data_IF_785592444020
#
_entry.id   IF_785592444020
#
_cell.length_a   1.000
_cell.length_b   1.000
_cell.length_c   1.000
_cell.angle_alpha   90.00
_cell.angle_beta   90.00
_cell.angle_gamma   90.00
#
_symmetry.space_group_name_H-M   'P 1'
#
loop_
_entity.id
_entity.type
_entity.pdbx_description
1 polymer ?
#
# COMPACT_ATOMS: atom_id res chain seq x y z
N UNK A 1 14.30 -8.46 60.85
CA UNK A 1 14.45 -9.19 59.52
C UNK A 1 13.52 -9.40 59.22
N UNK A 2 12.88 -8.71 57.90
CA UNK A 2 11.59 -8.77 57.28
C UNK A 2 12.33 -9.49 55.96
N UNK A 3 11.65 -10.60 55.03
CA UNK A 3 12.39 -11.19 54.15
C UNK A 3 11.17 -11.17 52.85
N UNK A 4 10.96 -10.13 53.08
CA UNK A 4 9.81 -9.42 51.45
C UNK A 4 10.31 -8.09 51.08
N UNK A 5 11.59 -7.89 50.74
CA UNK A 5 12.28 -6.30 49.85
C UNK A 5 12.26 -7.18 48.68
N UNK A 6 11.94 -7.89 47.72
CA UNK A 6 11.82 -7.82 46.29
C UNK A 6 11.52 -6.80 45.56
N UNK A 7 12.35 -5.89 44.94
CA UNK A 7 12.45 -4.42 44.16
C UNK A 7 10.83 -5.53 42.87
N UNK A 8 10.11 -4.68 42.50
CA UNK A 8 9.13 -5.07 41.40
C UNK A 8 10.03 -5.13 39.97
N UNK A 9 9.84 -6.37 39.16
CA UNK A 9 10.44 -6.57 38.06
C UNK A 9 10.37 -5.88 37.20
N UNK A 10 11.22 -5.20 36.88
CA UNK A 10 11.50 -4.15 35.96
C UNK A 10 10.32 -3.87 34.85
N UNK A 11 9.29 -3.18 34.62
CA UNK A 11 8.18 -3.30 33.87
C UNK A 11 9.39 -2.85 32.73
N UNK A 12 10.04 -3.36 31.95
CA UNK A 12 10.14 -3.46 30.72
C UNK A 12 8.64 -3.42 30.12
N UNK A 13 7.83 -2.94 30.28
CA UNK A 13 6.89 -2.13 28.98
C UNK A 13 7.87 -2.37 27.96
N UNK A 14 8.04 -3.20 26.83
CA UNK A 14 8.37 -3.11 25.97
C UNK A 14 6.76 -2.64 24.79
N UNK A 15 6.91 -2.05 25.03
CA UNK A 15 6.01 -0.83 24.24
C UNK A 15 5.86 -1.70 23.02
N UNK A 16 5.01 -2.13 22.30
CA UNK A 16 4.64 -2.79 21.03
C UNK A 16 5.00 -2.05 19.75
N UNK A 17 6.60 -3.08 19.96
CA UNK A 17 7.84 -1.94 18.91
C UNK A 17 6.77 -1.91 17.57
N UNK A 18 6.19 -0.77 17.59
CA UNK A 18 5.26 -0.10 16.46
C UNK A 18 6.43 -0.30 15.34
N UNK A 19 5.56 -1.47 14.55
CA UNK A 19 7.00 -1.30 13.23
C UNK A 19 6.95 -0.32 12.54
N UNK A 20 8.21 -0.06 12.00
CA UNK A 20 8.59 1.54 11.11
C UNK A 20 7.48 1.71 9.95
N UNK A 21 6.65 2.98 10.20
CA UNK A 21 6.17 3.21 8.89
C UNK A 21 6.70 3.29 7.70
N UNK A 22 5.86 2.51 6.77
CA UNK A 22 6.91 2.25 5.49
C UNK A 22 5.58 2.80 4.33
N UNK A 23 6.54 3.12 2.82
CA UNK A 23 5.44 3.73 1.98
C UNK A 23 4.45 2.66 1.50
N UNK A 24 2.84 2.50 1.80
CA UNK A 24 2.06 1.33 1.04
C UNK A 24 1.84 1.42 -0.11
N UNK A 25 1.50 2.88 -0.43
CA UNK A 25 1.23 2.74 -2.09
C UNK A 25 1.26 4.40 -2.49
N UNK A 26 1.42 4.73 -3.53
CA UNK A 26 1.95 5.98 -4.73
C UNK A 26 0.74 6.26 -5.59
N UNK A 27 0.10 7.24 -5.69
CA UNK A 27 -0.82 7.73 -6.30
C UNK A 27 -0.05 8.82 -6.90
N UNK A 28 0.23 8.41 -7.83
CA UNK A 28 1.09 9.59 -8.93
C UNK A 28 0.96 10.77 -9.10
N UNK A 29 -0.62 10.53 -10.09
CA UNK A 29 -1.59 12.14 -10.37
C UNK A 29 -2.40 12.44 -9.26
N UNK A 30 -2.44 12.59 -7.78
CA UNK A 30 -3.34 12.90 -7.11
C UNK A 30 -4.01 14.75 -7.48
N UNK A 31 -3.19 15.42 -7.50
CA UNK A 31 -3.45 16.88 -7.66
C UNK A 31 -2.58 17.82 -8.39
N UNK A 32 -2.59 19.03 -8.54
CA UNK A 32 -1.28 19.79 -9.01
C UNK A 32 -1.46 20.81 -7.99
N UNK A 33 -0.07 21.30 -7.99
CA UNK A 33 0.40 21.96 -6.93
C UNK A 33 0.15 23.36 -7.10
N UNK A 34 -1.07 23.91 -6.67
CA UNK A 34 -1.20 25.66 -6.33
C UNK A 34 -0.32 26.58 -6.53
N UNK A 35 0.72 26.29 -6.43
CA UNK A 35 1.98 27.60 -5.87
C UNK A 35 2.85 27.39 -7.60
N UNK A 36 2.98 26.52 -8.49
CA UNK A 36 4.27 26.30 -9.17
C UNK A 36 3.31 25.22 -10.40
N UNK A 37 2.19 24.68 -10.36
CA UNK A 37 1.22 23.32 -11.50
C UNK A 37 2.12 22.81 -11.48
N UNK A 38 2.64 21.95 -10.86
CA UNK A 38 3.55 21.03 -10.93
C UNK A 38 2.62 19.59 -10.38
N UNK A 39 2.42 18.62 -11.28
CA UNK A 39 2.13 17.26 -10.50
C UNK A 39 2.31 16.74 -9.40
N UNK A 40 1.50 16.50 -8.35
CA UNK A 40 2.04 15.75 -6.67
C UNK A 40 1.26 14.67 -7.17
N UNK A 41 2.37 13.88 -6.67
CA UNK A 41 1.67 12.64 -6.16
C UNK A 41 1.70 12.57 -4.78
N UNK A 42 0.68 11.51 -4.42
CA UNK A 42 -0.17 10.65 -2.65
C UNK A 42 0.51 10.05 -2.21
N UNK A 43 1.36 10.24 -1.35
CA UNK A 43 2.15 9.26 -0.69
C UNK A 43 1.99 8.73 0.77
N UNK A 44 1.02 7.08 0.45
CA UNK A 44 0.62 6.31 1.26
C UNK A 44 1.33 6.18 2.49
N UNK A 45 1.32 5.94 3.71
CA UNK A 45 2.30 5.45 4.88
C UNK A 45 1.36 4.84 5.82
N UNK A 46 2.02 3.46 6.05
CA UNK A 46 1.46 2.02 6.72
C UNK A 46 2.48 1.62 7.48
N UNK A 47 2.30 1.21 9.09
CA UNK A 47 3.07 0.28 9.59
C UNK A 47 2.77 -1.71 9.62
N UNK A 48 2.04 -1.56 8.21
CA UNK A 48 1.76 -3.24 7.64
C UNK A 48 0.70 -3.39 8.10
N UNK A 49 0.17 -2.79 10.10
CA UNK A 49 -1.09 -3.61 10.33
C UNK A 49 -2.17 -2.41 9.98
N UNK A 50 -1.87 -1.42 9.94
CA UNK A 50 -3.16 0.39 9.79
C UNK A 50 -2.53 1.45 9.35
N UNK A 51 -3.26 2.16 8.66
CA UNK A 51 -2.98 2.91 8.08
C UNK A 51 -2.68 4.33 8.94
N UNK A 52 -1.52 4.85 8.72
CA UNK A 52 -0.98 5.69 9.54
C UNK A 52 -1.16 7.23 8.65
N UNK A 53 -0.92 7.42 7.62
CA UNK A 53 -0.86 9.22 7.47
C UNK A 53 -1.00 9.19 5.86
N UNK A 54 -1.17 9.56 4.75
CA UNK A 54 -1.23 10.23 3.65
C UNK A 54 -0.09 11.65 3.43
N UNK A 55 0.32 12.06 2.07
CA UNK A 55 0.81 13.63 2.26
C UNK A 55 1.01 13.10 0.51
N UNK A 56 1.45 14.88 0.62
CA UNK A 56 1.84 15.09 -1.34
C UNK A 56 3.19 15.15 -1.32
N UNK A 57 3.77 14.85 -2.25
CA UNK A 57 4.79 14.98 -2.56
C UNK A 57 5.15 15.16 -4.21
N UNK A 58 5.80 16.18 -4.44
CA UNK A 58 6.24 16.67 -5.96
C UNK A 58 7.21 15.10 -6.16
N UNK A 59 6.86 15.17 -7.53
CA UNK A 59 7.76 13.70 -8.35
C UNK A 59 9.01 13.85 -8.04
N UNK A 60 9.67 15.38 -8.39
CA UNK A 60 10.98 15.50 -8.14
C UNK A 60 11.75 15.19 -6.29
N UNK A 61 10.72 15.14 -5.60
CA UNK A 61 11.10 14.64 -4.31
C UNK A 61 10.76 13.25 -3.94
N UNK A 62 9.92 12.53 -4.78
CA UNK A 62 9.68 11.29 -4.48
C UNK A 62 10.73 10.03 -4.44
N UNK A 63 11.90 10.51 -4.97
CA UNK A 63 13.07 9.63 -4.67
C UNK A 63 13.22 10.15 -3.59
N UNK A 64 13.54 10.80 -2.80
CA UNK A 64 13.86 11.50 -1.41
C UNK A 64 13.01 10.85 -0.13
N UNK A 65 11.99 10.72 -0.46
CA UNK A 65 10.54 10.19 0.32
C UNK A 65 10.35 8.99 0.35
N UNK A 66 10.44 8.29 -0.52
CA UNK A 66 10.74 6.79 -0.78
C UNK A 66 11.68 5.98 -1.19
N UNK A 67 12.25 6.33 -1.31
CA UNK A 67 13.62 6.19 -1.72
C UNK A 67 13.51 5.43 -3.05
N UNK A 68 12.74 5.30 -3.88
CA UNK A 68 12.54 4.86 -5.42
C UNK A 68 11.76 6.09 -6.49
N UNK A 69 11.87 6.55 -7.27
CA UNK A 69 12.04 7.06 -8.66
C UNK A 69 10.43 7.25 -9.16
N UNK A 70 10.53 8.10 -9.15
CA UNK A 70 8.62 8.50 -9.72
C UNK A 70 8.65 7.65 -10.82
N UNK A 71 9.26 7.56 -12.00
CA UNK A 71 8.92 5.96 -13.08
C UNK A 71 8.69 4.90 -12.18
N UNK A 72 9.16 4.27 -10.97
CA UNK A 72 8.89 3.47 -10.12
C UNK A 72 7.26 3.42 -10.04
N UNK A 73 7.03 4.43 -9.21
CA UNK A 73 5.34 4.43 -8.89
C UNK A 73 4.64 4.44 -9.86
N UNK A 74 4.96 5.21 -11.01
CA UNK A 74 4.21 4.98 -12.47
C UNK A 74 3.78 3.69 -12.86
N UNK A 75 5.10 2.39 -12.53
CA UNK A 75 5.18 1.43 -12.83
C UNK A 75 4.23 0.53 -12.06
N UNK A 76 4.21 0.47 -10.79
CA UNK A 76 3.39 0.16 -9.83
C UNK A 76 1.59 0.68 -10.25
N UNK A 77 1.28 1.91 -10.23
CA UNK A 77 0.09 2.58 -10.36
C UNK A 77 -0.39 1.79 -11.84
N UNK A 78 0.02 1.69 -13.05
CA UNK A 78 -0.04 0.75 -14.03
C UNK A 78 -0.57 -0.96 -14.11
N UNK A 79 -0.08 -0.91 -13.19
CA UNK A 79 -0.09 -2.54 -12.73
C UNK A 79 -1.41 -2.50 -12.31
N UNK A 80 -1.47 -1.55 -11.02
CA UNK A 80 -2.56 -1.67 -10.54
C UNK A 80 -4.07 -1.45 -11.06
N UNK A 81 -3.60 -0.95 -12.14
CA UNK A 81 -4.69 0.00 -12.77
C UNK A 81 -5.19 -1.86 -13.76
N UNK A 82 -4.15 -2.65 -14.51
CA UNK A 82 -4.51 -3.78 -15.37
C UNK A 82 -5.61 -4.09 -13.84
N UNK A 83 -4.38 -4.81 -13.09
CA UNK A 83 -5.60 -5.44 -11.87
C UNK A 83 -6.73 -5.39 -11.55
N UNK A 84 -7.15 -4.02 -11.52
CA UNK A 84 -8.37 -3.16 -11.02
C UNK A 84 -9.37 -3.67 -12.41
N UNK A 85 -8.60 -3.45 -13.79
CA UNK A 85 -9.54 -3.65 -14.76
C UNK A 85 -10.08 -4.94 -15.22
N UNK A 86 -9.07 -6.08 -14.83
CA UNK A 86 -9.38 -7.51 -14.19
C UNK A 86 -9.85 -7.94 -13.33
N UNK A 87 -10.36 -7.23 -12.46
CA UNK A 87 -11.19 -7.66 -11.44
C UNK A 87 -12.62 -6.86 -11.65
N UNK A 88 -12.61 -5.42 -11.72
CA UNK A 88 -13.81 -5.17 -12.69
C UNK A 88 -14.47 -6.59 -14.14
N UNK A 89 -13.81 -6.77 -14.75
CA UNK A 89 -13.86 -7.80 -15.92
C UNK A 89 -14.78 -9.39 -14.96
N UNK A 90 -14.75 -9.65 -14.14
CA UNK A 90 -14.38 -10.66 -13.57
C UNK A 90 -15.79 -10.62 -12.38
N UNK A 91 -15.78 -9.18 -12.13
CA UNK A 91 -17.31 -9.08 -11.55
C UNK A 91 -18.18 -8.81 -12.81
N UNK A 92 -18.21 -7.64 -13.78
CA UNK A 92 -19.10 -7.73 -14.64
C UNK A 92 -19.55 -9.48 -15.73
N UNK A 93 -18.60 -10.49 -15.43
CA UNK A 93 -19.03 -11.96 -16.40
C UNK A 93 -19.40 -12.37 -15.03
N UNK A 94 -19.80 -11.98 -13.31
CA UNK A 94 -20.37 -12.47 -12.56
C UNK A 94 -19.13 -13.69 -11.98
N UNK A 95 -18.18 -13.79 -12.55
CA UNK A 95 -16.99 -14.49 -11.66
C UNK A 95 -16.56 -14.35 -10.52
N UNK A 96 -16.74 -12.81 -10.35
CA UNK A 96 -16.29 -12.30 -8.47
C UNK A 96 -17.35 -11.58 -8.65
N UNK A 97 -17.79 -12.01 -6.61
CA UNK A 97 -18.81 -10.17 -6.77
C UNK A 97 -17.66 -9.00 -6.57
N UNK A 98 -18.93 -7.62 -6.31
CA UNK A 98 -17.92 -6.80 -6.24
C UNK A 98 -17.05 -6.61 -4.76
N UNK A 99 -16.06 -6.77 -4.74
CA UNK A 99 -15.54 -6.21 -3.70
C UNK A 99 -14.81 -4.81 -3.64
N UNK A 100 -14.45 -4.32 -2.22
CA UNK A 100 -14.21 -3.40 -1.77
C UNK A 100 -12.05 -3.01 -1.25
N UNK A 101 -12.23 -3.72 -1.22
CA UNK A 101 -10.32 -4.08 -1.20
C UNK A 101 -9.68 -5.72 -1.41
N UNK A 102 -8.13 -5.62 -2.06
CA UNK A 102 -7.98 -6.37 -2.59
C UNK A 102 -7.97 -8.06 -2.15
N UNK A 103 -7.65 -7.56 -1.04
CA UNK A 103 -7.18 -9.34 0.00
C UNK A 103 -8.91 -9.59 -0.04
N UNK A 104 -9.70 -9.05 -0.42
CA UNK A 104 -11.27 -9.60 -0.49
C UNK A 104 -11.30 -11.01 -1.63
N UNK A 105 -10.24 -10.81 -2.56
CA UNK A 105 -10.26 -11.66 -3.96
C UNK A 105 -9.69 -12.77 -3.23
N UNK A 106 -9.30 -13.35 -2.30
CA UNK A 106 -8.44 -14.71 -1.21
C UNK A 106 -10.15 -15.40 -0.97
N UNK A 107 -11.03 -15.06 -1.16
CA UNK A 107 -11.96 -15.54 -0.33
C UNK A 107 -12.88 -15.99 -2.24
N UNK A 108 -12.63 -16.06 -3.24
CA UNK A 108 -13.32 -16.48 -4.34
C UNK A 108 -12.34 -16.71 -5.55
N UNK A 109 -11.35 -16.11 -5.78
CA UNK A 109 -9.97 -16.52 -6.94
C UNK A 109 -8.64 -16.58 -5.57
N UNK A 110 -7.53 -17.26 -6.23
CA UNK A 110 -6.20 -17.23 -6.02
C UNK A 110 -5.77 -15.84 -6.06
N UNK A 111 -5.75 -15.15 -5.34
CA UNK A 111 -5.05 -13.63 -5.36
C UNK A 111 -3.61 -13.50 -6.03
N UNK A 112 -2.74 -14.43 -6.29
CA UNK A 112 -1.75 -14.78 -6.81
C UNK A 112 -1.39 -14.97 -8.34
N UNK A 113 -2.58 -15.87 -8.59
CA UNK A 113 -2.61 -16.46 -9.60
C UNK A 113 -3.44 -15.48 -10.90
N UNK A 114 -3.12 -15.87 -12.27
CA UNK A 114 -4.09 -15.31 -13.56
C UNK A 114 -3.46 -13.93 -13.66
N UNK A 115 -2.56 -13.25 -13.10
CA UNK A 115 -2.37 -11.84 -14.07
C UNK A 115 -1.72 -12.01 -14.92
N UNK A 116 -1.10 -10.79 -16.06
CA UNK A 116 -0.46 -10.83 -16.64
C UNK A 116 0.80 -11.43 -16.57
N UNK A 117 2.06 -11.78 -16.93
CA UNK A 117 3.53 -11.99 -16.87
C UNK A 117 4.26 -11.12 -16.73
N UNK A 118 3.98 -9.64 -17.11
CA UNK A 118 4.37 -8.46 -16.11
C UNK A 118 4.25 -8.50 -14.88
N UNK A 119 3.00 -8.79 -14.31
CA UNK A 119 2.69 -8.83 -12.83
C UNK A 119 3.22 -10.17 -12.18
N UNK A 120 2.83 -11.11 -12.93
CA UNK A 120 3.06 -12.49 -12.15
C UNK A 120 5.02 -12.47 -12.30
N UNK A 121 5.46 -11.69 -12.48
CA UNK A 121 7.17 -11.89 -12.51
C UNK A 121 7.65 -10.59 -11.08
N UNK A 122 6.45 -9.75 -10.67
CA UNK A 122 7.04 -8.89 -9.68
C UNK A 122 7.61 -9.32 -8.40
N UNK A 123 8.65 -8.67 -8.19
CA UNK A 123 8.81 -9.42 -6.77
C UNK A 123 8.27 -8.93 -5.73
N UNK A 124 8.31 -9.27 -4.62
CA UNK A 124 6.90 -9.41 -3.15
C UNK A 124 6.99 -8.40 -2.79
N UNK A 125 8.29 -7.38 -3.07
CA UNK A 125 7.99 -5.69 -2.38
C UNK A 125 6.88 -5.03 -3.44
N UNK A 126 7.48 -4.89 -4.82
CA UNK A 126 6.43 -4.27 -5.83
C UNK A 126 4.91 -5.18 -5.84
N UNK A 127 5.25 -6.25 -5.50
CA UNK A 127 3.52 -7.17 -6.12
C UNK A 127 2.56 -6.53 -4.91
N UNK A 128 3.36 -6.12 -3.46
CA UNK A 128 2.68 -5.90 -2.01
C UNK A 128 2.04 -4.13 -2.29
N UNK A 129 3.14 -3.73 -3.05
CA UNK A 129 2.77 -2.31 -3.48
C UNK A 129 1.94 -1.94 -4.25
N UNK A 130 1.48 -3.15 -5.34
CA UNK A 130 0.34 -3.32 -6.05
C UNK A 130 -0.65 -3.36 -5.54
N UNK A 131 -0.74 -4.46 -4.28
CA UNK A 131 -2.12 -5.15 -4.16
C UNK A 131 -2.47 -3.91 -3.27
N UNK A 132 -1.82 -2.72 -2.36
CA UNK A 132 -2.08 -1.54 -1.91
C UNK A 132 -2.93 -0.23 -2.74
N UNK A 133 -2.02 -0.46 -3.79
CA UNK A 133 -2.33 0.36 -4.88
C UNK A 133 -4.18 0.10 -5.45
N UNK A 134 -3.64 -1.33 -5.78
CA UNK A 134 -5.11 -1.75 -6.30
C UNK A 134 -6.67 -1.54 -5.00
N UNK A 135 -6.08 -1.57 -3.92
CA UNK A 135 -7.06 -1.16 -2.46
C UNK A 135 -7.40 0.17 -2.48
N UNK A 136 -6.66 1.15 -2.99
CA UNK A 136 -6.52 2.42 -2.54
C UNK A 136 -7.87 2.52 -4.26
N UNK A 137 -7.55 2.10 -5.48
CA UNK A 137 -8.08 2.42 -6.16
C UNK A 137 -9.82 2.16 -6.36
N UNK A 138 -10.04 0.70 -5.75
CA UNK A 138 -11.24 -0.06 -5.42
C UNK A 138 -12.48 0.98 -4.35
N UNK A 139 -11.10 1.75 -3.70
CA UNK A 139 -12.02 2.63 -2.13
C UNK A 139 -12.59 3.90 -2.84
N UNK A 140 -11.68 4.31 -4.09
CA UNK A 140 -11.81 5.44 -4.36
C UNK A 140 -12.93 6.11 -5.41
N UNK A 141 -13.79 4.62 -5.72
CA UNK A 141 -14.66 4.75 -6.64
C UNK A 141 -16.03 4.53 -6.16
#
# INVERSE_FOLDING_TARGET
MDPFDSPPPDRNAQSPTTPAPYVAAVRPFHAVSVDDRHPVARVRLTNGLTYLSWHHVRHDDLAAVTHRPATYWLHIDRHAHDVVARIRTLSATGALPQIACFTELRHHIDPNAGWTAGIAALPPEDWTAVQHRVTDILRSN
#
